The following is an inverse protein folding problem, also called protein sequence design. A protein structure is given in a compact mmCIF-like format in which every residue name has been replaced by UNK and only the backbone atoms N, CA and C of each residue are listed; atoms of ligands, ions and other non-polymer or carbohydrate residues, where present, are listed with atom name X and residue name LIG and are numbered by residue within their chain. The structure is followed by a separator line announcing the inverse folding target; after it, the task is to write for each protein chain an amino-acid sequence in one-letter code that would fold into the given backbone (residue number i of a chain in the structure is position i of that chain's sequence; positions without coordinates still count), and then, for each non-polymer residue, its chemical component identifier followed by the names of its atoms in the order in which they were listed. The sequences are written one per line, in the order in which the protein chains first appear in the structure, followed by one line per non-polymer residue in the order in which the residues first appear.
data_IF_308818999332
#
_entry.id   IF_308818999332
#
_cell.length_a   1.000
_cell.length_b   1.000
_cell.length_c   1.000
_cell.angle_alpha   90.00
_cell.angle_beta   90.00
_cell.angle_gamma   90.00
#
_symmetry.space_group_name_H-M   'P 1'
#
loop_
_entity.id
_entity.type
_entity.pdbx_description
1 polymer ?
#
# COMPACT_ATOMS: atom_id res chain seq x y z
N UNK A 1 -4.68 0.07 -17.36
CA UNK A 1 -4.29 0.98 -16.21
C UNK A 1 -3.91 0.52 -15.24
N UNK A 2 -3.03 0.29 -13.82
CA UNK A 2 -2.19 -0.20 -12.91
C UNK A 2 -2.25 0.90 -12.09
N UNK A 3 -3.26 1.48 -11.19
CA UNK A 3 -2.81 2.89 -10.05
C UNK A 3 -2.32 2.72 -8.76
N UNK A 4 -1.51 1.09 -8.58
CA UNK A 4 -1.03 1.09 -7.41
C UNK A 4 0.24 0.60 -7.66
N UNK A 5 2.11 0.65 -8.01
CA UNK A 5 3.32 -0.03 -8.28
C UNK A 5 4.14 0.57 -7.55
N UNK A 6 5.08 -0.22 -7.19
CA UNK A 6 6.32 0.59 -6.54
C UNK A 6 7.66 0.23 -7.23
N UNK A 7 7.56 0.83 -8.13
CA UNK A 7 8.82 0.64 -9.09
C UNK A 7 10.03 1.47 -8.36
N UNK A 8 11.20 0.61 -8.61
CA UNK A 8 12.42 1.01 -7.44
C UNK A 8 12.49 1.44 -6.59
N UNK A 9 11.34 0.90 -5.48
CA UNK A 9 11.25 1.56 -4.46
C UNK A 9 12.26 1.04 -3.55
N UNK A 10 12.85 1.59 -2.46
CA UNK A 10 13.58 1.71 -1.59
C UNK A 10 12.82 1.10 -0.26
N UNK A 11 12.92 -0.26 0.06
CA UNK A 11 11.94 -0.32 1.12
C UNK A 11 12.76 -0.76 2.19
N UNK A 12 13.24 -0.01 3.24
CA UNK A 12 14.37 0.03 4.29
C UNK A 12 15.49 -0.50 3.32
N UNK A 13 16.32 -2.00 3.91
CA UNK A 13 17.13 -2.19 3.33
C UNK A 13 17.22 -3.01 2.05
N UNK A 14 16.19 -3.03 1.92
CA UNK A 14 15.79 -3.35 0.12
C UNK A 14 15.35 -2.33 -0.95
N UNK A 15 15.70 -2.78 -2.14
CA UNK A 15 15.49 -2.33 -3.09
C UNK A 15 14.53 -3.17 -3.93
N UNK A 16 13.33 -2.56 -4.79
CA UNK A 16 12.51 -3.29 -5.44
C UNK A 16 13.71 -3.73 -6.68
N UNK A 17 13.12 -5.29 -7.68
CA UNK A 17 13.81 -5.52 -8.53
C UNK A 17 13.50 -4.69 -9.49
N UNK A 18 12.23 -4.84 -10.23
CA UNK A 18 11.92 -3.71 -10.93
C UNK A 18 11.87 -2.29 -10.95
N UNK A 19 12.51 -1.88 -12.23
CA UNK A 19 12.78 -0.46 -12.40
C UNK A 19 11.44 0.08 -13.23
N UNK A 20 11.80 1.07 -13.49
CA UNK A 20 10.75 1.69 -14.69
C UNK A 20 10.48 1.03 -15.95
N UNK A 21 12.34 0.71 -16.52
CA UNK A 21 11.84 0.50 -18.00
C UNK A 21 11.06 -1.99 -17.57
N UNK A 22 11.94 -2.21 -16.60
CA UNK A 22 11.56 -3.79 -16.62
C UNK A 22 9.88 -4.03 -16.02
N UNK A 23 9.29 -2.83 -15.16
CA UNK A 23 8.23 -3.31 -14.91
C UNK A 23 7.46 -2.68 -15.74
N UNK A 24 7.59 -1.52 -16.50
CA UNK A 24 6.57 -0.97 -17.64
C UNK A 24 6.81 -1.89 -18.92
N UNK A 25 7.47 -2.64 -19.25
CA UNK A 25 7.82 -3.70 -20.13
C UNK A 25 6.88 -4.71 -19.74
N UNK A 26 6.61 -5.46 -18.55
CA UNK A 26 6.00 -6.65 -17.73
C UNK A 26 4.61 -6.18 -17.86
N UNK A 27 4.31 -4.74 -17.36
CA UNK A 27 3.40 -4.14 -17.58
C UNK A 27 2.38 -4.44 -18.94
N UNK A 28 3.05 -3.49 -20.22
CA UNK A 28 2.80 -3.75 -21.22
C UNK A 28 2.64 -5.28 -21.64
N UNK A 29 3.01 -6.18 -21.35
CA UNK A 29 2.90 -7.59 -21.86
C UNK A 29 1.66 -8.42 -20.88
N UNK A 30 1.16 -7.91 -19.83
CA UNK A 30 0.43 -8.03 -19.42
C UNK A 30 -1.02 -7.25 -19.79
N UNK A 31 -0.67 -6.35 -21.00
CA UNK A 31 -1.90 -5.13 -21.20
C UNK A 31 -1.89 -4.19 -20.57
N UNK A 32 -0.81 -4.13 -19.57
CA UNK A 32 -1.08 -2.69 -18.76
C UNK A 32 -0.51 -1.30 -19.68
N UNK A 33 -1.20 -0.29 -20.04
CA UNK A 33 -0.48 0.66 -20.88
C UNK A 33 -0.66 1.88 -19.99
N UNK A 34 -0.65 1.67 -18.84
CA UNK A 34 0.06 3.37 -18.05
C UNK A 34 -0.41 2.52 -16.36
N UNK A 35 1.10 2.97 -15.90
CA UNK A 35 0.88 2.94 -14.53
C UNK A 35 1.12 4.07 -13.63
N UNK A 36 0.34 4.42 -12.14
CA UNK A 36 0.56 5.18 -11.39
C UNK A 36 1.25 5.20 -10.36
N UNK A 37 2.77 5.00 -10.17
CA UNK A 37 3.78 4.79 -9.40
C UNK A 37 3.43 5.98 -7.97
N UNK A 38 4.03 5.76 -7.00
CA UNK A 38 4.41 6.07 -5.83
C UNK A 38 5.68 7.02 -5.63
N UNK A 39 5.78 8.15 -6.08
CA UNK A 39 6.79 9.47 -5.54
C UNK A 39 6.89 9.56 -4.38
N UNK A 40 8.14 9.21 -3.47
CA UNK A 40 7.80 8.75 -1.91
C UNK A 40 8.83 10.27 -1.85
N UNK A 41 8.34 10.94 -1.19
CA UNK A 41 9.12 11.55 -0.08
C UNK A 41 9.98 11.12 0.87
N UNK A 42 11.08 11.21 0.72
CA UNK A 42 12.15 10.66 2.33
C UNK A 42 12.00 11.85 3.75
N UNK A 43 12.41 11.30 4.95
CA UNK A 43 12.22 11.99 6.16
C UNK A 43 13.50 13.38 5.49
N UNK A 44 13.33 14.98 5.81
CA UNK A 44 14.14 15.59 5.68
C UNK A 44 13.59 16.28 3.95
N UNK A 45 13.75 15.38 2.85
CA UNK A 45 13.17 16.19 1.72
C UNK A 45 11.67 17.26 1.67
N UNK A 46 11.75 17.60 0.36
CA UNK A 46 10.51 18.39 -0.08
C UNK A 46 10.04 17.36 -1.09
N UNK A 47 8.86 17.75 -1.27
CA UNK A 47 7.38 16.94 -2.27
C UNK A 47 8.44 17.02 -3.24
N UNK A 48 8.71 17.91 -3.42
CA UNK A 48 9.51 19.04 -5.09
C UNK A 48 10.71 17.45 -5.75
N UNK A 49 11.36 17.59 -4.37
CA UNK A 49 12.81 16.53 -4.31
C UNK A 49 12.34 15.12 -4.44
N UNK A 50 11.25 14.68 -3.52
CA UNK A 50 10.42 13.41 -4.15
C UNK A 50 10.03 13.03 -5.55
N UNK A 51 9.88 13.92 -5.99
CA UNK A 51 8.86 13.95 -7.58
C UNK A 51 9.65 14.14 -8.58
N UNK A 52 10.73 15.07 -8.33
CA UNK A 52 12.13 15.10 -8.86
C UNK A 52 12.81 14.07 -9.51
N UNK A 53 12.96 12.87 -8.00
CA UNK A 53 13.57 11.98 -8.07
C UNK A 53 12.81 11.04 -8.52
N UNK A 54 11.51 10.87 -8.93
CA UNK A 54 10.67 9.70 -9.36
C UNK A 54 10.60 10.12 -11.14
N UNK A 55 10.73 11.33 -11.54
CA UNK A 55 10.93 11.62 -12.70
C UNK A 55 12.23 10.94 -13.28
N UNK A 56 13.64 11.22 -12.25
CA UNK A 56 14.99 11.00 -12.79
C UNK A 56 14.75 9.25 -13.51
N UNK A 57 13.85 8.59 -12.17
CA UNK A 57 14.05 7.10 -12.47
C UNK A 57 13.19 6.54 -13.79
N UNK A 58 11.97 7.41 -14.56
CA UNK A 58 11.13 7.07 -14.93
C UNK A 58 11.25 7.73 -16.19
N UNK A 59 11.49 8.83 -16.61
CA UNK A 59 11.24 10.20 -17.83
C UNK A 59 12.41 9.12 -19.60
N UNK A 60 12.30 8.82 -20.07
CA UNK A 60 12.44 8.15 -20.74
C UNK A 60 12.76 6.90 -20.65
N UNK A 61 12.51 6.17 -19.74
CA UNK A 61 12.47 4.54 -19.84
C UNK A 61 11.44 3.72 -19.70
N UNK A 62 10.06 4.23 -19.31
CA UNK A 62 9.04 3.84 -19.33
C UNK A 62 8.92 3.12 -21.22
N UNK A 63 7.93 1.84 -20.84
CA UNK A 63 7.78 1.36 -21.88
C UNK A 63 6.39 1.83 -21.88
N UNK A 64 5.44 2.22 -21.53
CA UNK A 64 4.06 2.70 -21.29
C UNK A 64 3.41 3.73 -20.23
N UNK A 65 2.60 4.69 -20.82
CA UNK A 65 2.28 5.99 -20.18
C UNK A 65 2.41 5.34 -18.76
N UNK A 66 2.58 6.79 -18.14
CA UNK A 66 3.20 6.46 -16.57
C UNK A 66 2.28 7.90 -15.92
N UNK A 67 1.92 8.22 -14.55
CA UNK A 67 1.61 9.28 -13.46
C UNK A 67 2.32 8.95 -12.03
N UNK A 68 2.05 9.61 -11.28
CA UNK A 68 2.57 9.93 -10.21
C UNK A 68 1.48 10.34 -8.40
N UNK A 69 1.22 9.45 -8.05
CA UNK A 69 0.89 9.86 -6.78
C UNK A 69 2.03 9.88 -5.22
N UNK A 70 1.98 10.96 -4.88
CA UNK A 70 2.98 11.71 -3.85
C UNK A 70 2.59 11.28 -2.54
N UNK A 71 3.99 9.85 -1.89
CA UNK A 71 3.97 9.84 -1.09
C UNK A 71 4.39 10.92 0.74
N UNK A 72 3.56 11.51 1.13
CA UNK A 72 4.33 12.08 2.76
C UNK A 72 4.60 11.80 3.43
N UNK A 73 5.59 11.58 4.03
CA UNK A 73 6.16 10.64 5.41
C UNK A 73 6.79 12.07 5.91
N UNK A 74 7.10 13.00 5.78
CA UNK A 74 7.56 14.11 6.53
C UNK A 74 6.69 15.86 6.53
N UNK A 75 6.32 15.66 7.58
CA UNK A 75 5.07 17.24 7.45
C UNK A 75 5.56 17.93 8.09
N UNK A 76 6.11 19.49 7.48
CA UNK A 76 6.21 20.55 8.38
C UNK A 76 5.13 21.68 7.51
N UNK A 77 5.45 23.20 8.14
CA UNK A 77 4.87 24.22 7.36
C UNK A 77 5.43 24.54 5.61
N UNK A 78 6.51 23.77 5.84
CA UNK A 78 7.06 24.18 4.47
C UNK A 78 6.36 23.26 3.59
N UNK A 79 6.87 21.53 3.62
CA UNK A 79 6.12 20.80 2.94
C UNK A 79 4.07 21.20 2.63
N UNK A 80 3.99 21.52 3.91
CA UNK A 80 1.99 21.97 3.77
C UNK A 80 1.97 23.21 2.17
N UNK A 81 2.64 23.66 2.21
CA UNK A 81 2.84 25.20 1.14
C UNK A 81 3.07 24.44 -0.21
N UNK A 82 4.22 23.18 -0.33
CA UNK A 82 4.41 22.71 -1.77
C UNK A 82 3.55 21.72 -1.76
N UNK A 83 1.96 21.49 -0.81
CA UNK A 83 1.10 20.20 -1.91
C UNK A 83 0.47 21.66 -2.85
N UNK A 84 0.41 23.06 -3.15
CA UNK A 84 -0.37 23.61 -3.91
C UNK A 84 0.64 23.72 -5.09
N UNK A 85 2.41 23.52 -5.23
CA UNK A 85 3.19 23.26 -6.35
C UNK A 85 2.68 22.02 -7.07
N UNK A 86 2.33 20.91 -6.16
CA UNK A 86 2.07 19.18 -6.71
C UNK A 86 1.13 19.27 -6.97
N UNK A 87 0.08 20.34 -6.99
CA UNK A 87 -1.25 19.97 -7.80
C UNK A 87 -1.14 21.05 -9.24
N UNK A 88 -0.34 22.00 -9.13
CA UNK A 88 0.24 22.64 -10.35
C UNK A 88 0.97 21.98 -11.25
N UNK A 89 1.83 21.01 -10.89
CA UNK A 89 2.72 20.20 -11.56
C UNK A 89 1.55 19.06 -11.68
N UNK A 90 0.20 18.85 -11.56
CA UNK A 90 -0.64 17.73 -12.01
C UNK A 90 -0.67 16.17 -11.26
N UNK A 91 -0.18 16.93 -9.97
CA UNK A 91 -0.32 15.44 -9.07
C UNK A 91 -1.61 15.85 -7.59
N UNK A 92 -2.19 15.28 -8.21
CA UNK A 92 -3.88 15.68 -7.36
C UNK A 92 -3.87 14.35 -5.95
N UNK A 93 -3.12 13.23 -6.13
CA UNK A 93 -3.27 11.94 -5.57
C UNK A 93 -2.35 11.93 -4.46
N UNK A 94 -2.11 11.66 -3.10
CA UNK A 94 -1.32 11.28 -2.45
C UNK A 94 -1.40 10.09 -1.41
N UNK A 95 0.20 9.60 -0.55
CA UNK A 95 -0.43 8.65 -0.19
C UNK A 95 0.19 8.42 1.10
N UNK A 96 -0.25 8.26 2.10
CA UNK A 96 0.01 8.06 3.89
C UNK A 96 0.05 6.66 4.35
N UNK A 97 1.30 6.67 5.08
CA UNK A 97 0.90 5.36 6.02
C UNK A 97 1.29 5.41 7.25
N UNK A 98 0.36 4.33 7.70
CA UNK A 98 0.18 4.48 9.18
C UNK A 98 1.07 2.95 9.93
N UNK A 99 2.29 2.83 9.08
CA UNK A 99 2.47 1.83 9.54
C UNK A 99 3.78 1.80 8.89
N UNK A 100 5.20 1.20 8.93
CA UNK A 100 7.03 1.35 8.49
C UNK A 100 7.48 2.77 8.69
N UNK A 101 8.49 2.65 8.69
CA UNK A 101 9.33 4.26 8.47
C UNK A 101 8.47 5.62 8.40
N UNK A 102 8.07 4.87 7.33
CA UNK A 102 7.50 6.27 6.16
C UNK A 102 6.10 6.90 7.26
N UNK A 103 5.33 5.91 8.23
CA UNK A 103 4.52 6.54 9.14
C UNK A 103 4.28 7.43 9.74
N UNK A 104 3.02 8.29 9.82
CA UNK A 104 2.62 9.69 10.20
C UNK A 104 1.84 9.27 11.14
N UNK A 105 1.50 10.20 12.33
CA UNK A 105 0.83 10.18 13.26
C UNK A 105 -0.26 10.47 13.16
N UNK A 106 -1.33 10.63 13.79
CA UNK A 106 -2.74 10.76 13.79
C UNK A 106 -3.08 12.35 13.87
N UNK A 107 -2.31 13.09 14.40
CA UNK A 107 -2.08 14.56 14.39
C UNK A 107 -1.62 14.94 13.46
N UNK A 108 -0.82 14.35 12.42
CA UNK A 108 -0.17 15.17 11.34
C UNK A 108 -1.07 14.04 9.83
N UNK A 109 -1.66 13.23 10.24
CA UNK A 109 -3.02 12.92 8.92
C UNK A 109 -3.92 13.74 8.72
N UNK A 110 -4.35 13.47 10.52
CA UNK A 110 -5.26 15.12 10.61
C UNK A 110 -4.97 16.58 9.98
N UNK A 111 -4.07 16.65 9.85
CA UNK A 111 -3.81 18.63 9.52
C UNK A 111 -3.60 18.42 8.16
N UNK A 112 -2.72 16.70 7.55
CA UNK A 112 -2.29 16.50 6.16
C UNK A 112 -4.46 16.52 5.23
N UNK A 113 -4.67 16.05 5.81
CA UNK A 113 -6.32 15.84 5.60
C UNK A 113 -6.76 17.02 5.00
N UNK A 114 -6.72 18.00 6.32
CA UNK A 114 -7.20 19.36 6.39
C UNK A 114 -6.74 20.19 4.95
N UNK A 115 -5.49 20.02 5.08
CA UNK A 115 -4.47 20.89 3.54
C UNK A 115 -4.93 20.40 2.44
N UNK A 116 -5.15 19.05 2.36
CA UNK A 116 -5.50 18.27 0.92
C UNK A 116 -7.24 18.80 0.63
N UNK A 117 -8.14 19.28 1.73
CA UNK A 117 -9.35 19.26 1.15
C UNK A 117 -9.33 20.84 0.74
N UNK A 118 -8.14 21.22 1.44
CA UNK A 118 -8.30 23.09 0.77
C UNK A 118 -7.86 23.16 -0.61
N UNK A 119 -6.98 22.02 -1.00
CA UNK A 119 -6.13 21.96 -2.20
C UNK A 119 -6.80 20.95 -3.29
N UNK A 120 -8.31 20.36 -2.77
CA UNK A 120 -8.69 19.53 -3.46
C UNK A 120 -8.05 18.42 -4.23
N UNK A 121 -7.05 18.16 -3.42
CA UNK A 121 -6.41 16.97 -3.41
C UNK A 121 -7.27 15.44 -3.08
N UNK A 122 -6.88 14.41 -3.39
CA UNK A 122 -7.20 12.86 -1.86
C UNK A 122 -5.82 12.15 -1.70
N UNK A 123 -6.36 11.17 -0.83
CA UNK A 123 -5.02 10.60 -0.40
C UNK A 123 -5.77 8.99 -0.59
N UNK A 124 -4.75 8.02 -0.33
CA UNK A 124 -4.67 6.54 -0.35
C UNK A 124 -4.06 6.71 1.12
N UNK A 125 -4.04 5.74 2.00
CA UNK A 125 -3.68 5.01 3.02
C UNK A 125 -3.01 3.30 3.12
N UNK A 126 -2.43 3.37 3.78
CA UNK A 126 -2.11 2.03 4.02
C UNK A 126 -2.46 2.02 5.50
N UNK A 127 -3.40 1.53 5.75
CA UNK A 127 -4.12 1.05 7.57
C UNK A 127 -3.52 -0.32 7.41
N UNK A 128 -2.81 -0.19 8.71
CA UNK A 128 -2.16 -1.09 9.64
C UNK A 128 -1.93 -0.08 10.88
N UNK A 129 -2.05 -1.00 12.30
CA UNK A 129 -1.80 -0.57 13.38
C UNK A 129 -0.19 -0.79 13.43
N UNK A 130 0.62 0.02 13.38
CA UNK A 130 2.16 -0.11 13.95
C UNK A 130 2.52 -0.89 15.03
N UNK A 131 1.72 -0.27 16.55
CA UNK A 131 1.94 -0.52 17.66
C UNK A 131 1.76 -1.91 17.76
N UNK A 132 0.37 -2.33 17.16
CA UNK A 132 0.07 -3.40 17.37
C UNK A 132 1.01 -4.87 16.95
N UNK A 133 1.53 -4.49 15.33
CA UNK A 133 2.09 -4.93 15.16
C UNK A 133 3.49 -5.49 15.44
N UNK A 134 4.42 -4.01 15.99
CA UNK A 134 5.67 -4.27 16.83
C UNK A 134 5.45 -5.17 17.74
N UNK A 135 4.23 -4.84 18.61
CA UNK A 135 4.36 -5.81 20.07
C UNK A 135 4.13 -7.54 19.67
N UNK A 136 3.32 -7.52 18.58
CA UNK A 136 3.09 -9.17 18.47
C UNK A 136 4.04 -9.47 17.63
N UNK A 137 5.01 -8.82 17.16
CA UNK A 137 6.42 -8.84 16.41
C UNK A 137 7.57 -9.14 17.55
N UNK A 138 7.51 -8.63 18.40
CA UNK A 138 8.54 -8.54 19.98
C UNK A 138 7.77 -9.73 20.42
N UNK A 139 6.20 -10.36 20.78
CA UNK A 139 6.51 -11.71 21.47
C UNK A 139 6.36 -12.43 20.33
N UNK A 140 6.63 -12.89 18.91
CA UNK A 140 6.70 -13.59 18.30
C UNK A 140 8.00 -14.10 18.87
N UNK A 141 9.09 -13.40 18.31
CA UNK A 141 10.34 -13.27 18.56
C UNK A 141 10.49 -13.65 20.04
N UNK A 142 10.23 -13.35 21.06
CA UNK A 142 11.01 -13.55 22.50
C UNK A 142 10.40 -15.45 22.68
N UNK A 143 9.48 -15.59 21.66
CA UNK A 143 8.67 -17.07 22.13
C UNK A 143 9.45 -18.02 21.06
N UNK A 144 10.36 -17.49 20.39
CA UNK A 144 11.38 -17.83 19.07
C UNK A 144 10.36 -18.23 17.73
N UNK A 145 9.43 -17.69 17.70
CA UNK A 145 8.63 -18.17 16.51
C UNK A 145 9.20 -17.06 15.30
N UNK A 146 9.84 -17.61 14.31
CA UNK A 146 10.76 -16.83 13.41
C UNK A 146 10.90 -17.14 12.20
N UNK A 147 9.68 -17.78 11.95
CA UNK A 147 9.12 -18.73 10.21
C UNK A 147 8.40 -17.88 9.84
N UNK A 148 8.12 -18.16 8.70
CA UNK A 148 7.40 -17.13 7.89
C UNK A 148 5.89 -17.33 8.15
N UNK A 149 5.29 -18.14 8.99
CA UNK A 149 4.26 -18.23 9.21
C UNK A 149 3.75 -17.17 10.31
N UNK A 150 4.58 -16.54 11.06
CA UNK A 150 4.59 -16.08 12.05
C UNK A 150 4.54 -14.32 11.13
N UNK A 151 4.43 -14.17 9.85
CA UNK A 151 4.25 -12.92 9.25
C UNK A 151 2.56 -12.77 9.68
N UNK A 152 2.06 -13.28 8.96
CA UNK A 152 0.47 -13.01 8.84
C UNK A 152 -0.33 -12.83 10.52
N UNK A 153 0.33 -13.84 11.74
CA UNK A 153 0.31 -13.74 12.58
C UNK A 153 0.45 -12.92 13.67
N UNK A 154 1.27 -11.99 13.09
CA UNK A 154 1.84 -10.63 13.64
C UNK A 154 0.85 -9.31 13.04
N UNK A 155 0.26 -9.40 12.38
CA UNK A 155 -0.49 -8.82 11.31
C UNK A 155 -1.53 -8.94 11.25
N UNK A 156 -2.40 -8.91 12.45
CA UNK A 156 -4.31 -9.76 11.71
C UNK A 156 -4.90 -8.66 11.35
N UNK A 157 -5.93 -9.13 11.00
CA UNK A 157 -7.09 -8.36 10.09
C UNK A 157 -7.29 -7.24 11.51
N UNK A 158 -7.45 -7.14 12.33
CA UNK A 158 -8.05 -6.87 13.49
C UNK A 158 -6.95 -5.65 13.38
N UNK A 159 -5.79 -5.40 13.23
CA UNK A 159 -5.21 -4.09 13.14
C UNK A 159 -5.25 -3.60 11.84
N UNK A 160 -5.50 -3.54 10.64
CA UNK A 160 -6.11 -3.47 9.69
C UNK A 160 -7.25 -2.68 9.54
N UNK A 161 -8.27 -3.39 10.31
CA UNK A 161 -9.14 -2.80 10.58
C UNK A 161 -9.86 -1.84 11.40
N UNK A 162 -8.67 -1.84 12.49
CA UNK A 162 -8.40 -0.87 13.33
C UNK A 162 -7.85 0.65 12.71
N UNK A 163 -7.33 0.21 12.31
CA UNK A 163 -6.91 1.52 11.41
C UNK A 163 -7.58 1.91 10.38
N UNK A 164 -8.09 1.51 9.68
CA UNK A 164 -9.21 1.68 8.59
C UNK A 164 -9.66 2.51 9.28
N UNK A 165 -10.44 2.06 10.25
CA UNK A 165 -11.79 2.91 11.48
C UNK A 165 -11.09 4.08 12.00
N UNK A 166 -9.90 4.39 12.19
CA UNK A 166 -9.34 5.48 12.83
C UNK A 166 -8.74 6.72 11.57
N UNK A 167 -8.62 5.99 10.57
CA UNK A 167 -8.25 7.25 9.37
C UNK A 167 -10.34 7.55 9.06
N UNK A 168 -11.04 6.95 8.90
CA UNK A 168 -12.22 7.13 8.69
C UNK A 168 -12.93 7.80 9.30
N UNK A 169 -12.48 8.19 11.00
CA UNK A 169 -12.95 8.73 11.85
C UNK A 169 -12.35 10.30 12.10
N UNK A 170 -11.04 10.51 11.30
CA UNK A 170 -10.41 11.95 11.05
C UNK A 170 -10.32 12.28 9.77
N UNK A 171 -11.39 11.42 8.78
CA UNK A 171 -11.42 12.24 7.39
C UNK A 171 -13.13 12.45 7.79
N UNK A 172 -13.83 11.67 8.60
CA UNK A 172 -15.35 12.14 8.83
C UNK A 172 -15.21 13.74 9.70
N UNK A 173 -14.42 13.94 10.38
CA UNK A 173 -14.30 15.36 11.16
C UNK A 173 -13.81 16.46 10.09
N UNK A 174 -12.89 16.46 9.49
CA UNK A 174 -12.62 17.03 8.42
C UNK A 174 -13.47 16.61 7.23
N UNK A 175 -14.32 16.18 6.76
CA UNK A 175 -15.29 16.03 5.79
C UNK A 175 -14.87 15.99 4.27
N UNK A 176 -13.41 14.91 4.50
CA UNK A 176 -12.87 14.69 3.12
C UNK A 176 -12.75 13.30 2.57
N UNK A 177 -12.97 12.93 1.07
CA UNK A 177 -12.99 11.65 0.85
C UNK A 177 -12.03 10.92 1.33
N UNK A 178 -11.47 9.60 1.43
CA UNK A 178 -10.20 8.79 1.54
C UNK A 178 -9.94 7.60 0.51
N UNK A 179 -9.45 7.25 0.36
CA UNK A 179 -9.20 5.55 -0.60
C UNK A 179 -8.76 4.70 0.59
N UNK A 180 -8.73 4.06 1.43
CA UNK A 180 -8.57 3.09 1.63
C UNK A 180 -7.88 1.74 0.20
N UNK A 181 -6.64 1.96 0.76
CA UNK A 181 -5.89 0.79 -0.58
C UNK A 181 -5.55 -0.49 -0.42
N UNK A 182 -4.90 -1.35 -0.98
CA UNK A 182 -5.33 -2.51 -1.17
C UNK A 182 -5.80 -3.90 0.49
N UNK A 183 -7.06 -3.02 0.56
CA UNK A 183 -8.12 -4.19 1.18
C UNK A 183 -8.02 -5.33 1.07
N UNK A 184 -7.61 -6.17 2.54
CA UNK A 184 -7.60 -7.21 2.53
C UNK A 184 -8.58 -8.22 3.38
N UNK A 185 -9.39 -7.44 4.14
CA UNK A 185 -10.33 -8.28 5.37
C UNK A 185 -11.48 -7.79 5.10
N UNK A 186 -12.25 -8.68 5.80
CA UNK A 186 -14.10 -8.90 6.01
C UNK A 186 -13.95 -7.53 6.90
N UNK A 187 -13.31 -7.63 7.90
CA UNK A 187 -13.32 -6.49 8.86
C UNK A 187 -13.26 -4.88 8.66
N UNK A 188 -12.34 -5.64 7.35
CA UNK A 188 -12.15 -4.00 6.96
C UNK A 188 -13.03 -3.58 6.00
N UNK A 189 -13.51 -4.37 5.27
CA UNK A 189 -15.17 -4.24 4.49
C UNK A 189 -15.75 -3.44 5.30
N UNK A 190 -16.17 -3.98 6.37
CA UNK A 190 -17.69 -3.69 7.83
C UNK A 190 -17.25 -2.61 8.17
N UNK A 191 -16.38 -1.84 8.63
CA UNK A 191 -15.42 -0.83 9.02
C UNK A 191 -16.18 0.36 7.41
N UNK A 192 -15.78 -0.02 6.26
CA UNK A 192 -16.31 1.25 5.03
C UNK A 192 -17.42 0.62 4.80
N UNK A 193 -18.37 0.00 4.98
CA UNK A 193 -19.71 -0.04 4.74
C UNK A 193 -19.95 0.94 5.82
N UNK A 194 -20.22 0.77 7.15
CA UNK A 194 -20.48 1.52 8.25
C UNK A 194 -19.83 2.81 8.04
N UNK A 195 -18.86 3.33 7.87
CA UNK A 195 -18.83 4.72 7.67
C UNK A 195 -19.35 5.32 6.05
N UNK A 196 -20.00 4.59 5.42
CA UNK A 196 -20.95 4.90 4.40
C UNK A 196 -21.86 5.09 4.64
N UNK A 197 -22.82 4.25 5.29
CA UNK A 197 -23.78 4.59 6.12
C UNK A 197 -24.29 5.73 6.75
N UNK A 198 -23.66 6.41 7.53
CA UNK A 198 -23.23 7.69 8.32
C UNK A 198 -22.89 8.53 6.88
N UNK A 199 -22.97 8.33 5.69
CA UNK A 199 -22.89 9.44 4.92
C UNK A 199 -21.43 9.78 4.18
N UNK A 200 -20.09 9.62 4.66
CA UNK A 200 -18.75 8.97 4.57
C UNK A 200 -18.54 8.55 3.33
N UNK A 201 -17.74 9.62 2.41
CA UNK A 201 -17.42 9.45 0.91
C UNK A 201 -16.37 8.30 0.94
N UNK A 202 -15.97 7.05 0.81
CA UNK A 202 -14.94 6.57 1.26
C UNK A 202 -14.59 5.64 -0.24
N UNK A 203 -13.43 5.28 -0.57
CA UNK A 203 -13.22 4.90 -1.68
C UNK A 203 -12.14 3.41 -1.12
N UNK A 204 -12.39 2.33 -1.55
CA UNK A 204 -11.52 0.85 -1.37
C UNK A 204 -10.77 0.48 -3.00
N UNK A 205 -9.70 -0.01 -2.52
CA UNK A 205 -8.81 -0.92 -3.82
C UNK A 205 -8.66 -2.08 -2.86
N UNK A 206 -8.86 -2.95 -3.33
CA UNK A 206 -7.68 -3.96 -3.66
C UNK A 206 -7.28 -5.04 -4.50
N UNK A 207 -6.11 -5.96 -4.11
CA UNK A 207 -5.42 -6.51 -4.88
C UNK A 207 -5.88 -8.00 -5.28
N UNK A 208 -5.08 -8.20 -6.70
CA UNK A 208 -5.44 -9.76 -7.52
C UNK A 208 -5.11 -10.57 -6.54
N UNK A 209 -3.86 -10.77 -5.42
CA UNK A 209 -3.46 -11.45 -4.77
C UNK A 209 -4.33 -11.52 -3.56
N UNK A 210 -5.59 -10.42 -2.90
CA UNK A 210 -5.95 -11.23 -2.21
C UNK A 210 -6.98 -11.25 -3.05
N UNK A 211 -7.38 -11.90 -3.87
CA UNK A 211 -8.36 -12.30 -4.67
C UNK A 211 -8.34 -13.91 -4.69
N UNK A 212 -7.31 -13.95 -4.98
CA UNK A 212 -6.61 -15.20 -5.56
C UNK A 212 -5.71 -16.19 -4.92
N UNK A 213 -5.12 -15.70 -3.61
CA UNK A 213 -4.34 -16.37 -2.62
C UNK A 213 -5.09 -16.10 -1.29
N UNK A 214 -4.45 -17.24 0.07
CA UNK A 214 -5.18 -16.90 1.17
C UNK A 214 -3.37 -17.27 1.67
N UNK A 215 -3.57 -17.37 3.48
CA UNK A 215 -2.51 -17.30 3.98
C UNK A 215 -2.06 -18.79 3.85
N UNK A 216 -2.51 -19.82 3.43
CA UNK A 216 -2.24 -21.35 3.53
C UNK A 216 -0.63 -21.04 3.08
N UNK A 217 -0.62 -20.30 2.21
CA UNK A 217 0.53 -20.24 1.50
C UNK A 217 1.84 -19.69 2.19
N UNK A 218 1.67 -19.35 3.21
CA UNK A 218 2.62 -18.94 4.37
C UNK A 218 3.21 -20.55 4.78
N UNK A 219 2.17 -21.63 4.82
CA UNK A 219 2.71 -22.63 5.94
C UNK A 219 3.56 -23.76 4.21
N UNK A 220 4.04 -22.94 3.07
CA UNK A 220 4.60 -24.13 2.33
C UNK A 220 6.29 -23.89 2.91
N UNK A 221 6.76 -24.85 2.63
CA UNK A 221 7.86 -26.02 3.06
C UNK A 221 9.09 -24.58 3.07
N UNK A 222 10.12 -24.66 3.86
CA UNK A 222 10.95 -24.04 4.07
C UNK A 222 10.89 -22.51 3.55
N UNK A 223 11.38 -21.74 2.37
CA UNK A 223 11.25 -20.48 2.06
C UNK A 223 10.45 -20.40 1.08
N UNK A 224 9.50 -21.14 0.43
CA UNK A 224 8.77 -21.12 -0.89
C UNK A 224 7.58 -19.68 0.14
N UNK A 225 7.34 -20.09 1.04
CA UNK A 225 5.98 -19.15 1.96
C UNK A 225 6.76 -17.90 1.75
N UNK A 226 7.76 -17.82 1.81
CA UNK A 226 8.17 -16.62 1.94
C UNK A 226 8.37 -15.31 0.57
N UNK A 227 8.24 -16.11 -0.90
CA UNK A 227 7.35 -15.76 -1.94
C UNK A 227 6.52 -14.62 -2.49
N UNK A 228 5.47 -15.13 -0.91
CA UNK A 228 3.81 -14.25 -0.81
C UNK A 228 4.06 -13.69 -0.08
N UNK A 229 4.70 -12.88 0.90
CA UNK A 229 5.11 -12.30 2.30
C UNK A 229 4.92 -10.62 1.31
N UNK A 230 3.71 -10.16 1.79
CA UNK A 230 3.10 -9.23 1.59
C UNK A 230 3.15 -8.01 2.57
N UNK A 231 2.44 -6.74 2.40
CA UNK A 231 1.84 -6.09 3.65
C UNK A 231 0.78 -5.00 2.96
N UNK A 232 -0.79 -4.89 3.38
CA UNK A 232 -0.92 -6.63 4.50
C UNK A 232 -0.78 -7.65 3.88
N UNK A 233 -0.97 -8.62 5.31
CA UNK A 233 -0.52 -9.96 4.36
C UNK A 233 -1.85 -10.97 3.47
N UNK A 234 -1.53 -12.12 3.16
CA UNK A 234 -2.59 -12.57 2.94
C UNK A 234 -3.67 -13.39 4.00
N UNK A 235 -4.43 -13.28 3.65
CA UNK A 235 -5.98 -13.50 5.11
C UNK A 235 -6.52 -14.95 4.51
N UNK A 236 -7.61 -15.18 5.32
CA UNK A 236 -8.09 -16.54 5.48
C UNK A 236 -9.10 -16.39 3.64
N UNK A 237 -9.53 -17.62 3.32
CA UNK A 237 -10.05 -17.90 2.00
C UNK A 237 -11.84 -17.33 1.94
N UNK A 238 -12.63 -16.94 3.86
CA UNK A 238 -13.41 -16.30 3.68
C UNK A 238 -13.23 -14.73 3.10
N UNK A 239 -11.72 -14.35 3.63
CA UNK A 239 -11.76 -13.14 3.38
C UNK A 239 -11.64 -12.37 1.72
N UNK A 240 -11.25 -13.56 0.97
CA UNK A 240 -11.20 -13.41 -0.45
C UNK A 240 -12.44 -13.33 -1.01
N UNK A 241 -13.34 -14.07 -0.63
CA UNK A 241 -15.17 -14.53 -1.01
C UNK A 241 -15.71 -13.11 -0.50
N UNK A 242 -15.41 -12.68 0.47
CA UNK A 242 -15.68 -10.95 0.82
C UNK A 242 -15.46 -9.85 0.15
N UNK A 243 -14.30 -9.79 -0.23
CA UNK A 243 -13.50 -8.99 -1.48
C UNK A 243 -14.45 -9.47 -2.75
N UNK A 244 -14.24 -10.64 -3.50
CA UNK A 244 -15.10 -11.05 -4.55
C UNK A 244 -16.75 -10.41 -4.43
N UNK A 245 -17.20 -10.20 -3.40
CA UNK A 245 -18.42 -9.66 -3.03
C UNK A 245 -18.67 -8.06 -3.12
N UNK A 246 -17.52 -7.72 -2.51
CA UNK A 246 -17.41 -6.23 -1.67
C UNK A 246 -17.07 -5.57 -3.63
N UNK A 247 -16.26 -6.25 -4.59
CA UNK A 247 -16.13 -5.76 -6.02
C UNK A 247 -17.36 -5.86 -6.98
N UNK A 248 -18.28 -7.01 -6.52
CA UNK A 248 -19.48 -7.04 -7.57
C UNK A 248 -20.92 -6.38 -6.44
N UNK A 249 -20.55 -5.80 -5.35
CA UNK A 249 -21.59 -4.51 -5.00
C UNK A 249 -21.34 -3.14 -4.98
N UNK A 250 -20.04 -3.10 -5.20
CA UNK A 250 -19.36 -1.97 -5.66
C UNK A 250 -19.02 -1.40 -4.15
N UNK A 251 -18.58 -1.86 -2.73
CA UNK A 251 -18.04 -1.71 -1.86
C UNK A 251 -16.74 -1.25 -2.07
N UNK A 252 -15.83 -1.67 -3.20
CA UNK A 252 -14.77 -1.61 -3.50
C UNK A 252 -14.53 -1.10 -4.98
N UNK A 253 -14.06 -0.18 -5.54
CA UNK A 253 -14.53 0.33 -6.76
C UNK A 253 -13.02 0.07 -7.62
N UNK A 254 -11.74 -0.55 -7.02
CA UNK A 254 -10.67 -0.28 -8.01
C UNK A 254 -9.72 -2.02 -7.46
N UNK A 255 -9.33 -1.96 -8.45
CA UNK A 255 -8.71 -3.49 -8.08
C UNK A 255 -6.88 -2.89 -8.55
N UNK A 256 -5.97 -2.61 -8.17
CA UNK A 256 -4.32 -2.75 -8.56
C UNK A 256 -3.41 -3.55 -8.13
N UNK A 257 -2.35 -4.01 -8.43
CA UNK A 257 -1.65 -4.82 -8.17
C UNK A 257 -1.16 -5.03 -6.75
N UNK A 258 -0.05 -3.61 -6.50
CA UNK A 258 0.43 -3.08 -5.52
C UNK A 258 1.80 -3.97 -5.71
N UNK A 259 2.34 -3.77 -7.12
CA UNK A 259 3.44 -4.29 -7.39
C UNK A 259 4.72 -3.84 -7.18
N UNK A 260 5.61 -4.64 -5.85
CA UNK A 260 7.02 -4.78 -5.49
C UNK A 260 7.28 -6.19 -5.15
N UNK A 261 8.13 -6.12 -6.40
CA UNK A 261 9.16 -7.25 -6.64
C UNK A 261 10.18 -7.65 -5.88
N UNK A 262 10.62 -8.29 -5.21
CA UNK A 262 11.61 -8.87 -4.88
C UNK A 262 12.19 -10.36 -4.99
N UNK A 263 13.42 -10.65 -5.35
CA UNK A 263 13.85 -11.80 -5.81
C UNK A 263 13.91 -12.70 -4.44
N UNK A 264 13.71 -14.39 -4.85
CA UNK A 264 13.99 -15.36 -4.01
C UNK A 264 15.17 -15.15 -2.79
N UNK A 265 16.22 -14.58 -3.74
CA UNK A 265 18.20 -14.56 -2.86
C UNK A 265 17.45 -13.48 -1.59
N UNK A 266 16.59 -12.10 -1.68
CA UNK A 266 15.92 -10.78 -1.03
C UNK A 266 15.31 -11.63 -0.02
N UNK A 267 14.03 -12.40 -0.70
CA UNK A 267 13.39 -13.36 0.19
C UNK A 267 14.06 -14.12 1.21
N UNK A 268 14.72 -14.57 0.95
CA UNK A 268 15.75 -15.51 1.82
C UNK A 268 16.53 -15.06 2.68
N UNK A 269 16.69 -13.61 2.87
CA UNK A 269 17.40 -12.93 3.94
C UNK A 269 16.83 -13.09 5.54
N UNK A 270 15.56 -13.35 4.94
CA UNK A 270 14.47 -13.38 6.32
C UNK A 270 14.21 -15.06 7.06
N UNK A 271 15.60 -15.53 6.83
CA UNK A 271 15.67 -17.16 6.66
C UNK A 271 15.36 -17.15 8.49
N UNK A 272 16.05 -16.51 9.00
CA UNK A 272 16.11 -16.75 10.23
C UNK A 272 14.91 -16.08 11.19
N UNK A 273 14.77 -14.73 10.78
CA UNK A 273 14.06 -13.51 11.36
C UNK A 273 13.04 -12.89 9.90
N UNK A 274 11.74 -14.15 10.13
CA UNK A 274 10.51 -13.31 9.25
C UNK A 274 10.17 -11.53 9.30
N UNK A 275 10.70 -11.09 10.02
CA UNK A 275 10.45 -9.34 10.12
C UNK A 275 11.50 -9.02 8.82
N UNK A 276 12.50 -9.68 8.53
CA UNK A 276 13.38 -9.20 7.70
C UNK A 276 13.38 -9.45 6.17
N UNK A 277 12.17 -10.16 6.13
CA UNK A 277 11.61 -10.51 4.81
C UNK A 277 11.29 -9.57 4.16
N UNK A 278 11.46 -9.11 2.89
CA UNK A 278 10.49 -7.71 2.30
C UNK A 278 9.68 -8.09 1.70
N UNK A 279 8.64 -7.39 2.25
CA UNK A 279 7.29 -7.29 1.74
C UNK A 279 6.95 -6.96 0.67
N UNK A 280 5.99 -7.78 -0.30
CA UNK A 280 5.51 -7.12 -1.69
C UNK A 280 6.13 -8.22 -2.64
N UNK A 281 4.91 -8.54 -3.73
CA UNK A 281 4.74 -8.86 -4.72
C UNK A 281 4.46 -8.82 -6.02
N UNK A 282 5.09 -9.37 -7.14
CA UNK A 282 4.91 -8.96 -8.64
C UNK A 282 3.53 -9.36 -8.85
N UNK A 283 3.31 -8.19 -9.83
CA UNK A 283 1.98 -8.55 -10.08
C UNK A 283 1.36 -7.84 -11.36
N UNK A 284 2.35 -6.32 -11.70
CA UNK A 284 1.69 -6.04 -12.42
C UNK A 284 1.44 -6.25 -14.21
N UNK A 285 2.34 -7.65 -14.66
CA UNK A 285 2.28 -8.33 -15.54
C UNK A 285 0.81 -9.18 -15.38
N UNK A 286 -0.18 -9.05 -14.37
CA UNK A 286 -1.58 -10.00 -14.88
C UNK A 286 -2.25 -8.82 -15.23
N UNK A 287 -2.87 -9.06 -15.98
CA UNK A 287 -3.88 -9.11 -17.26
C UNK A 287 -5.26 -8.53 -16.02
N UNK A 288 -5.58 -7.44 -15.41
CA UNK A 288 -6.34 -7.00 -14.81
C UNK A 288 -7.96 -6.84 -15.19
N UNK A 289 -8.01 -7.05 -16.68
CA UNK A 289 -8.92 -7.14 -17.44
C UNK A 289 -9.86 -8.37 -17.25
N UNK A 290 -9.10 -9.67 -16.94
CA UNK A 290 -9.37 -10.83 -17.14
C UNK A 290 -9.88 -11.42 -15.66
N UNK A 291 -10.19 -10.54 -14.13
CA UNK A 291 -10.42 -10.85 -13.11
C UNK A 291 -11.65 -10.58 -12.67
#
# INVERSE_FOLDING_TARGET
MDVHTHMDLQAGAHRAVDDFYTGTVAAACGGTTTIVDFGTQYTGESLADGLRNWHEKADGRCSCDYGFHMSISDWNPSVSRELDDMMEAGITSFKLYMTYDTQVDDKTIFEILRRLKEVGGITGVHCENSGMIAALQAEAKAAGRMGVESHPATRPAAAEAEAIYRLLRLAEVVDIPVIVVHLTCREGCDVIMEARKRGQKVYAETCPQYLLMDDSLYGLTGMEGAKYVCAPPLRKPEDSQCLWKALADGTIQTVSTDHCSFTTAQKALGRDDFTKIPGGMPGVELSLIHI
#
